data_IF_182265991835
#
_entry.id   IF_182265991835
#
_cell.length_a   1.000
_cell.length_b   1.000
_cell.length_c   1.000
_cell.angle_alpha   90.00
_cell.angle_beta   90.00
_cell.angle_gamma   90.00
#
_symmetry.space_group_name_H-M   'P 1'
#
loop_
_entity.id
_entity.type
_entity.pdbx_description
1 polymer ?
#
# COMPACT_ATOMS: atom_id res chain seq x y z
N UNK A 1 6.07 -0.79 -29.82
CA UNK A 1 6.15 -1.02 -28.64
C UNK A 1 5.50 -1.01 -27.52
N UNK A 2 4.26 -1.29 -26.46
CA UNK A 2 4.50 -0.89 -25.41
C UNK A 2 4.82 -1.28 -24.41
N UNK A 3 5.16 -0.09 -23.43
CA UNK A 3 5.98 -0.11 -22.09
C UNK A 3 5.69 -0.50 -21.05
N UNK A 4 4.28 -0.26 -21.10
CA UNK A 4 3.18 0.39 -19.93
C UNK A 4 2.13 -0.38 -19.87
N UNK A 5 1.48 -1.28 -18.72
CA UNK A 5 0.18 -1.92 -19.07
C UNK A 5 -0.45 -0.23 -17.77
N UNK A 6 -1.56 -0.64 -17.93
CA UNK A 6 -2.69 0.62 -17.34
C UNK A 6 -3.78 -1.09 -17.13
N UNK A 7 -4.08 -0.36 -15.40
CA UNK A 7 -4.92 -1.70 -15.09
C UNK A 7 -5.91 -0.23 -14.22
N UNK A 8 -7.37 -1.00 -14.02
CA UNK A 8 -8.03 0.03 -13.69
C UNK A 8 -9.28 -1.31 -12.54
N UNK A 9 -9.36 -1.03 -11.45
CA UNK A 9 -10.21 -2.17 -11.11
C UNK A 9 -11.45 -1.18 -10.12
N UNK A 10 -12.37 -1.66 -10.64
CA UNK A 10 -13.70 -1.45 -9.77
C UNK A 10 -14.22 -2.17 -8.58
N UNK A 11 -14.02 -1.71 -7.33
CA UNK A 11 -14.32 -2.66 -6.66
C UNK A 11 -15.68 -2.01 -5.59
N UNK A 12 -16.52 -2.71 -5.11
CA UNK A 12 -17.33 -2.51 -3.77
C UNK A 12 -17.11 -2.24 -2.46
N UNK A 13 -16.91 -1.82 -2.09
CA UNK A 13 -16.93 -1.71 -0.25
C UNK A 13 -18.14 -1.71 0.20
N UNK A 14 -18.39 -1.92 1.85
CA UNK A 14 -19.40 -2.61 2.48
C UNK A 14 -19.32 -1.89 3.71
N UNK A 15 -19.39 -1.00 4.39
CA UNK A 15 -19.39 -0.70 5.59
C UNK A 15 -18.20 -1.12 6.49
N UNK A 16 -16.77 -0.52 5.35
CA UNK A 16 -15.81 -1.03 6.29
C UNK A 16 -14.76 0.03 6.64
N UNK A 17 -13.39 -0.38 6.76
CA UNK A 17 -12.60 0.79 7.39
C UNK A 17 -11.62 0.35 6.91
N UNK A 18 -10.52 1.47 4.90
CA UNK A 18 -9.96 1.27 4.89
C UNK A 18 -8.18 2.01 5.38
N UNK A 19 -8.45 3.08 6.15
CA UNK A 19 -7.60 3.80 6.44
C UNK A 19 -8.40 4.73 7.64
N UNK A 20 -7.69 4.29 9.17
CA UNK A 20 -7.65 5.34 9.99
C UNK A 20 -7.23 6.73 10.10
N UNK A 21 -7.60 7.84 10.50
CA UNK A 21 -6.91 9.51 10.74
C UNK A 21 -7.43 9.16 12.23
N UNK A 22 -6.84 10.39 12.86
CA UNK A 22 -6.79 10.77 14.39
C UNK A 22 -7.46 12.44 14.45
N UNK A 23 -8.89 12.23 14.91
CA UNK A 23 -9.92 13.63 15.08
C UNK A 23 -9.71 13.72 16.29
N UNK A 24 -9.79 14.89 17.12
CA UNK A 24 -10.00 15.12 18.45
C UNK A 24 -9.89 13.86 19.20
N UNK A 25 -8.82 13.38 19.23
CA UNK A 25 -8.63 12.01 20.42
C UNK A 25 -9.19 10.77 19.14
N UNK A 26 -10.52 11.09 18.42
CA UNK A 26 -11.17 10.04 17.90
C UNK A 26 -10.35 9.12 16.92
N UNK A 27 -10.32 7.99 16.66
CA UNK A 27 -9.72 7.17 15.04
C UNK A 27 -11.24 7.02 14.40
N UNK A 28 -10.59 7.76 13.12
CA UNK A 28 -11.83 7.58 12.20
C UNK A 28 -11.85 7.46 10.63
N UNK A 29 -12.22 6.32 9.99
CA UNK A 29 -11.98 6.02 8.87
C UNK A 29 -11.74 7.68 7.89
N UNK A 30 -10.36 8.02 6.79
CA UNK A 30 -10.04 8.45 6.04
C UNK A 30 -10.69 8.93 4.76
N UNK A 31 -10.87 10.00 5.06
CA UNK A 31 -11.76 10.92 4.01
C UNK A 31 -10.91 12.53 3.08
N UNK A 32 -11.44 12.57 1.91
CA UNK A 32 -11.29 14.05 1.49
C UNK A 32 -12.70 14.71 1.58
N UNK A 33 -12.66 15.89 1.26
CA UNK A 33 -13.33 16.74 0.93
C UNK A 33 -13.81 16.78 -0.26
N UNK A 34 -14.97 16.46 -1.20
CA UNK A 34 -15.39 17.70 -2.49
C UNK A 34 -16.07 18.28 -2.29
N UNK A 35 -15.52 19.68 -3.04
CA UNK A 35 -16.42 20.68 -3.16
C UNK A 35 -17.54 20.82 -4.02
N UNK A 36 -17.21 20.30 -5.03
CA UNK A 36 -18.05 20.24 -6.29
C UNK A 36 -19.39 19.70 -5.60
N UNK A 37 -19.47 18.27 -5.01
CA UNK A 37 -20.54 17.28 -4.49
C UNK A 37 -21.04 18.35 -3.44
N UNK A 38 -19.91 19.18 -2.50
CA UNK A 38 -20.08 18.89 -0.91
C UNK A 38 -20.55 17.80 -0.18
N UNK A 39 -19.47 17.19 -0.01
CA UNK A 39 -18.89 15.98 0.27
C UNK A 39 -18.25 15.37 0.73
N UNK A 40 -17.56 14.14 1.71
CA UNK A 40 -16.62 13.70 2.46
C UNK A 40 -16.50 12.33 1.71
N UNK A 41 -15.76 12.08 1.07
CA UNK A 41 -15.73 10.96 0.22
C UNK A 41 -13.90 9.95 1.04
N UNK A 42 -14.58 8.70 1.69
CA UNK A 42 -13.60 8.00 2.10
C UNK A 42 -12.69 7.51 0.72
N UNK A 43 -11.55 7.41 1.53
CA UNK A 43 -10.52 6.97 0.34
C UNK A 43 -9.45 5.80 0.94
N UNK A 44 -8.87 4.81 0.21
CA UNK A 44 -7.15 4.08 0.60
C UNK A 44 -6.13 5.20 -0.17
N UNK A 45 -5.20 5.82 0.37
CA UNK A 45 -4.04 6.09 -0.37
C UNK A 45 -2.89 5.19 -1.22
N UNK A 46 -2.73 5.67 -1.97
CA UNK A 46 -2.37 4.57 -3.47
C UNK A 46 -0.80 3.83 -2.50
N UNK A 47 0.07 4.04 -1.23
CA UNK A 47 0.89 3.62 -0.78
C UNK A 47 0.20 2.12 0.46
N UNK A 48 -0.98 2.87 0.81
CA UNK A 48 -2.07 1.51 1.75
C UNK A 48 -2.36 0.45 0.48
N UNK A 49 -3.03 0.99 -0.56
CA UNK A 49 -3.34 -0.03 -1.94
C UNK A 49 -1.95 -0.67 -2.48
N UNK A 50 -0.92 -0.13 -2.75
CA UNK A 50 0.59 -0.74 -2.52
C UNK A 50 0.94 -2.00 -1.93
N UNK A 51 0.93 -1.24 -0.38
CA UNK A 51 1.50 -2.28 0.70
C UNK A 51 0.45 -3.51 0.50
N UNK A 52 -1.04 -3.38 0.39
CA UNK A 52 -1.98 -4.46 -0.04
C UNK A 52 -0.88 -5.34 -0.64
N UNK A 53 -0.90 -4.70 -2.09
CA UNK A 53 -0.54 -5.63 -3.07
C UNK A 53 0.57 -6.34 -3.40
N UNK A 54 1.45 -5.64 -2.48
CA UNK A 54 3.18 -6.18 -2.20
C UNK A 54 3.38 -7.41 -1.09
N UNK A 55 2.49 -6.98 -0.23
CA UNK A 55 2.19 -8.29 1.35
C UNK A 55 1.21 -9.53 0.31
N UNK A 56 0.14 -9.53 -0.58
CA UNK A 56 0.13 -10.35 -1.40
C UNK A 56 0.63 -10.97 -2.32
N UNK A 57 1.44 -10.15 -2.73
CA UNK A 57 2.83 -10.94 -4.06
C UNK A 57 3.91 -12.09 -2.94
N UNK A 58 3.62 -11.49 -1.37
CA UNK A 58 4.64 -12.10 -1.14
C UNK A 58 4.08 -13.57 -0.09
N UNK A 59 3.09 -13.18 0.05
CA UNK A 59 2.02 -14.41 0.59
C UNK A 59 1.97 -15.21 -0.78
N UNK A 60 1.75 -14.92 -2.24
CA UNK A 60 1.34 -16.11 -2.93
C UNK A 60 3.13 -16.80 -3.28
N UNK A 61 3.96 -16.18 -2.84
CA UNK A 61 5.70 -16.74 -3.04
C UNK A 61 5.78 -17.42 -2.21
N UNK A 62 5.27 -17.72 -1.10
CA UNK A 62 5.14 -18.22 0.13
C UNK A 62 6.81 -17.21 0.52
N UNK A 63 7.30 -15.92 0.91
CA UNK A 63 8.14 -15.06 1.15
C UNK A 63 8.44 -14.42 2.13
N UNK A 64 8.68 -14.23 2.95
CA UNK A 64 8.90 -13.10 4.00
C UNK A 64 9.15 -11.62 3.05
N UNK A 65 8.50 -10.73 3.50
CA UNK A 65 9.01 -9.17 3.14
C UNK A 65 10.43 -8.49 3.76
N UNK A 66 11.01 -8.14 2.33
CA UNK A 66 12.56 -7.44 3.03
C UNK A 66 12.23 -6.73 4.36
N UNK A 67 13.11 -7.08 5.55
CA UNK A 67 13.43 -6.94 6.64
C UNK A 67 13.19 -5.20 6.23
N UNK A 68 13.13 -4.83 7.66
CA UNK A 68 13.05 -3.12 7.14
C UNK A 68 13.91 -2.62 9.09
N UNK A 69 14.76 -2.09 8.87
CA UNK A 69 15.32 -1.62 10.55
C UNK A 69 15.36 -0.05 10.79
N UNK A 70 14.24 0.05 11.88
CA UNK A 70 13.17 1.32 12.37
C UNK A 70 14.42 1.57 13.69
N UNK A 71 15.26 2.45 12.88
CA UNK A 71 16.21 3.51 14.33
C UNK A 71 15.41 4.75 14.79
N UNK A 72 15.50 4.71 16.19
CA UNK A 72 15.22 5.59 17.48
C UNK A 72 16.46 6.45 18.61
N UNK A 73 16.22 7.55 18.50
CA UNK A 73 17.01 8.20 19.55
C UNK A 73 16.65 8.57 20.86
N UNK A 74 17.81 8.51 21.49
CA UNK A 74 16.94 8.93 22.99
C UNK A 74 17.89 10.17 22.95
N UNK A 75 16.95 11.11 23.25
CA UNK A 75 17.18 12.36 23.69
C UNK A 75 15.81 13.11 24.82
N UNK A 76 17.03 13.44 26.06
CA UNK A 76 16.29 14.06 27.22
C UNK A 76 15.45 13.09 27.92
N UNK A 77 15.41 11.74 28.33
CA UNK A 77 14.83 10.64 28.59
C UNK A 77 13.26 10.50 27.46
N UNK A 78 13.50 10.97 26.57
CA UNK A 78 12.31 11.04 25.68
C UNK A 78 12.93 9.90 24.39
N UNK A 79 12.00 8.66 23.59
CA UNK A 79 12.65 8.68 22.66
C UNK A 79 11.65 8.88 20.98
N UNK A 80 13.03 9.26 20.64
CA UNK A 80 12.54 10.20 19.08
C UNK A 80 12.68 9.08 17.86
N UNK A 81 11.75 9.00 17.35
CA UNK A 81 11.60 7.96 15.66
C UNK A 81 13.08 9.17 15.00
N UNK A 82 13.92 8.23 14.29
CA UNK A 82 15.13 8.38 13.85
C UNK A 82 14.85 7.93 11.80
N UNK A 83 15.43 7.46 11.51
CA UNK A 83 15.88 6.62 10.16
C UNK A 83 14.90 5.27 9.84
N UNK A 84 14.15 5.26 9.01
CA UNK A 84 13.83 3.86 9.02
C UNK A 84 14.98 3.56 7.26
N UNK A 85 15.64 2.31 7.20
CA UNK A 85 16.24 1.77 6.43
C UNK A 85 15.83 0.58 6.07
N UNK A 86 15.52 0.27 4.44
CA UNK A 86 15.27 -0.22 3.69
C UNK A 86 16.76 -0.98 3.23
N UNK A 87 16.88 -2.58 2.62
CA UNK A 87 18.33 -3.13 2.52
C UNK A 87 18.42 -2.61 1.25
N UNK A 88 17.75 -1.95 0.36
CA UNK A 88 18.47 -1.70 -1.26
C UNK A 88 18.47 -2.67 -2.13
N UNK A 89 18.05 -3.92 -1.97
CA UNK A 89 18.20 -5.32 -2.16
C UNK A 89 17.51 -5.81 -3.10
N UNK A 90 17.16 -5.89 -4.22
CA UNK A 90 16.33 -6.27 -5.38
C UNK A 90 15.99 -7.82 -5.44
N UNK A 91 16.61 -8.26 -4.83
CA UNK A 91 16.27 -10.09 -4.20
C UNK A 91 14.86 -10.33 -3.62
N UNK A 92 14.80 -9.14 -2.76
CA UNK A 92 13.13 -9.26 -2.03
C UNK A 92 12.57 -8.45 -2.63
N UNK A 93 11.50 -9.42 -3.61
CA UNK A 93 10.27 -9.03 -4.75
C UNK A 93 9.53 -7.81 -4.26
N UNK A 94 9.21 -7.60 -2.55
CA UNK A 94 8.29 -6.43 -2.60
C UNK A 94 9.70 -5.26 -2.84
N UNK A 95 10.91 -5.13 -2.51
CA UNK A 95 11.93 -3.94 -2.69
C UNK A 95 12.13 -4.23 -3.81
N UNK A 96 11.90 -4.53 -4.95
CA UNK A 96 11.76 -4.30 -6.20
C UNK A 96 10.91 -4.20 -7.27
N UNK A 97 9.87 -4.32 -6.69
CA UNK A 97 8.36 -3.70 -7.16
C UNK A 97 7.97 -2.70 -6.43
N UNK A 98 8.33 -2.41 -5.20
CA UNK A 98 8.06 -1.36 -3.86
C UNK A 98 9.20 -0.06 -4.30
N UNK A 99 10.09 -0.10 -4.48
CA UNK A 99 11.17 0.91 -4.84
C UNK A 99 11.78 0.83 -3.57
N UNK A 100 12.79 1.87 -3.30
CA UNK A 100 13.35 2.11 -1.85
C UNK A 100 14.08 3.20 -2.04
N UNK A 101 14.59 3.84 -0.77
CA UNK A 101 15.33 5.78 -0.44
C UNK A 101 15.85 4.84 0.27
N UNK A 102 16.92 5.55 0.54
CA UNK A 102 18.42 5.06 1.44
C UNK A 102 18.90 6.38 1.41
N UNK A 103 18.41 7.27 2.46
CA UNK A 103 19.69 8.45 2.39
C UNK A 103 20.31 8.41 3.84
N UNK A 104 21.91 8.68 3.67
CA UNK A 104 23.13 8.90 4.77
C UNK A 104 23.14 9.81 5.43
N UNK A 105 22.11 10.34 6.78
CA UNK A 105 22.75 11.59 7.36
C UNK A 105 24.53 11.50 7.31
N UNK A 106 24.95 12.80 6.72
CA UNK A 106 26.44 12.96 7.51
C UNK A 106 25.92 13.61 8.68
N UNK A 107 27.03 12.90 9.34
CA UNK A 107 27.56 13.13 10.30
C UNK A 107 28.18 14.38 10.55
N UNK A 108 27.82 15.63 10.39
CA UNK A 108 28.41 16.35 10.30
C UNK A 108 28.27 17.48 11.67
N UNK A 109 26.80 17.69 12.23
CA UNK A 109 26.56 18.25 13.53
C UNK A 109 26.98 17.49 14.38
N UNK A 110 27.52 16.75 14.83
CA UNK A 110 28.22 16.16 16.09
C UNK A 110 29.31 16.66 16.66
N UNK A 111 31.03 16.94 15.67
CA UNK A 111 31.53 17.72 15.72
C UNK A 111 31.48 19.39 15.86
N UNK A 112 30.94 20.11 16.52
CA UNK A 112 31.13 21.31 16.96
C UNK A 112 31.60 21.58 18.57
N UNK A 113 31.49 20.09 18.93
CA UNK A 113 32.11 20.52 20.42
C UNK A 113 32.62 19.36 21.04
N UNK A 114 33.84 19.05 20.01
CA UNK A 114 35.00 18.52 20.61
C UNK A 114 36.55 19.31 20.27
N UNK A 115 36.62 20.35 20.87
CA UNK A 115 38.34 21.11 21.00
C UNK A 115 38.61 20.50 21.74
N UNK A 116 40.03 19.98 21.46
CA UNK A 116 41.00 19.16 22.44
C UNK A 116 41.14 17.93 22.34
N UNK A 117 42.05 17.51 21.32
CA UNK A 117 43.03 16.36 21.85
C UNK A 117 43.47 16.17 20.65
N UNK A 118 44.76 16.90 20.07
CA UNK A 118 46.29 16.22 19.50
C UNK A 118 46.72 14.84 19.74
N UNK A 119 46.50 13.71 18.67
CA UNK A 119 47.35 12.48 18.54
C UNK A 119 47.77 12.43 17.32
N UNK A 120 49.21 12.06 17.38
CA UNK A 120 50.32 11.48 16.26
C UNK A 120 49.86 10.54 15.10
N UNK A 121 50.29 11.15 13.97
CA UNK A 121 50.46 10.16 12.67
C UNK A 121 51.28 9.32 12.86
N UNK A 122 50.50 7.61 12.83
CA UNK A 122 51.25 6.89 12.41
C UNK A 122 50.50 5.42 12.14
N UNK A 123 50.24 4.74 10.95
CA UNK A 123 49.57 3.28 11.19
C UNK A 123 48.22 3.28 10.96
N UNK A 124 47.94 3.54 9.49
CA UNK A 124 46.99 2.46 8.83
C UNK A 124 46.82 2.67 7.53
N UNK A 125 47.56 1.75 7.19
CA UNK A 125 47.28 1.34 5.30
C UNK A 125 46.12 0.39 5.16
N UNK A 126 45.16 0.74 5.56
CA UNK A 126 44.13 0.44 4.79
C UNK A 126 42.96 0.90 4.13
N UNK A 127 43.59 1.79 2.64
CA UNK A 127 42.86 2.43 1.67
C UNK A 127 41.91 1.64 0.89
N UNK A 128 40.77 0.80 1.38
CA UNK A 128 39.77 0.15 0.63
C UNK A 128 38.41 -0.39 1.28
N UNK A 129 37.51 0.85 1.62
CA UNK A 129 36.33 0.90 1.76
C UNK A 129 35.67 2.29 1.85
N UNK A 130 35.79 3.06 1.48
CA UNK A 130 35.70 4.64 1.62
C UNK A 130 34.93 5.06 -0.23
N UNK A 131 34.25 4.69 -1.19
CA UNK A 131 34.09 5.13 -1.93
C UNK A 131 32.25 5.51 -2.29
N UNK A 132 31.42 4.87 -0.81
CA UNK A 132 29.97 4.67 -1.22
C UNK A 132 29.77 5.61 0.56
N UNK A 133 30.70 6.39 1.16
CA UNK A 133 29.93 7.19 2.58
C UNK A 133 29.29 8.21 1.49
N UNK A 134 27.82 8.70 2.18
CA UNK A 134 27.52 9.94 1.92
C UNK A 134 26.38 9.97 0.36
N UNK A 135 26.50 8.60 -0.31
CA UNK A 135 25.16 8.60 -1.61
C UNK A 135 23.81 8.03 -1.11
N UNK A 136 23.14 8.70 -1.49
CA UNK A 136 21.47 8.35 -1.45
C UNK A 136 21.34 6.80 -2.54
N UNK A 137 20.86 5.97 -2.00
CA UNK A 137 20.18 5.14 -2.69
C UNK A 137 19.19 5.08 -2.88
N UNK A 138 18.58 4.91 -4.50
CA UNK A 138 17.29 5.20 -4.44
C UNK A 138 16.80 4.34 -5.58
N UNK A 139 15.57 3.84 -5.71
CA UNK A 139 15.04 3.16 -6.80
C UNK A 139 13.56 3.70 -6.82
N UNK A 140 13.15 4.24 -7.94
CA UNK A 140 11.62 4.22 -8.00
C UNK A 140 10.91 2.59 -8.23
N UNK A 141 9.58 2.73 -8.01
CA UNK A 141 8.83 1.78 -7.94
C UNK A 141 8.68 1.44 -9.74
N UNK A 142 8.51 0.55 -9.65
CA UNK A 142 7.87 0.47 -11.48
C UNK A 142 6.42 0.23 -11.56
N UNK A 143 5.83 0.22 -10.26
CA UNK A 143 4.64 0.20 -10.43
C UNK A 143 3.98 1.77 -9.92
N UNK A 144 3.07 2.20 -10.66
CA UNK A 144 2.38 3.26 -10.44
C UNK A 144 1.76 2.75 -9.51
N UNK A 145 0.63 3.61 -8.38
CA UNK A 145 -0.40 3.17 -7.96
C UNK A 145 -1.18 4.41 -7.56
N UNK A 146 -2.43 4.68 -7.72
CA UNK A 146 -3.37 5.93 -7.46
C UNK A 146 -4.10 5.48 -6.27
N UNK A 147 -4.36 6.25 -5.34
CA UNK A 147 -5.53 6.25 -4.20
C UNK A 147 -6.69 4.94 -4.88
N UNK A 148 -7.13 4.64 -4.10
CA UNK A 148 -8.11 4.01 -4.21
C UNK A 148 -9.53 4.84 -3.40
N UNK A 149 -10.30 5.80 -4.67
CA UNK A 149 -11.12 6.29 -3.97
C UNK A 149 -12.59 6.35 -4.53
N UNK A 150 -13.37 7.13 -4.16
CA UNK A 150 -14.87 7.19 -4.94
C UNK A 150 -14.69 6.92 -6.34
N UNK A 151 -15.62 6.44 -7.11
CA UNK A 151 -16.01 6.02 -8.81
C UNK A 151 -16.17 7.74 -8.70
N UNK A 152 -17.79 8.00 -8.46
CA UNK A 152 -17.93 9.60 -8.24
C UNK A 152 -18.54 9.97 -6.68
N UNK A 153 -18.19 11.37 -6.36
CA UNK A 153 -18.96 11.65 -5.27
C UNK A 153 -20.20 11.30 -4.49
N UNK A 154 -21.27 11.02 -5.90
CA UNK A 154 -22.73 11.00 -5.21
C UNK A 154 -22.91 8.89 -5.17
N UNK A 155 -21.63 8.06 -5.28
CA UNK A 155 -21.44 6.96 -5.57
C UNK A 155 -20.92 6.30 -4.30
N UNK A 156 -20.01 7.08 -3.46
CA UNK A 156 -19.19 6.71 -2.65
C UNK A 156 -19.73 7.44 -1.28
N UNK A 157 -19.41 6.88 0.08
CA UNK A 157 -19.38 8.04 1.16
C UNK A 157 -19.30 7.58 2.20
N UNK A 158 -19.51 8.47 3.42
CA UNK A 158 -19.67 7.88 4.99
C UNK A 158 -20.86 7.83 5.19
N UNK A 159 -21.05 6.26 6.13
CA UNK A 159 -22.14 5.94 6.70
C UNK A 159 -21.37 6.21 8.35
N UNK A 160 -22.24 6.08 9.09
CA UNK A 160 -22.25 6.63 10.38
C UNK A 160 -22.85 5.41 11.09
N UNK A 161 -21.69 4.38 12.06
CA UNK A 161 -22.19 3.42 13.04
C UNK A 161 -21.69 3.66 14.54
N UNK A 162 -22.58 2.76 15.50
CA UNK A 162 -22.24 2.91 16.81
C UNK A 162 -21.72 1.47 17.08
N UNK A 163 -20.70 1.32 17.88
CA UNK A 163 -20.23 -0.36 17.90
C UNK A 163 -20.20 -0.35 19.46
N UNK A 164 -20.78 -1.69 19.94
CA UNK A 164 -20.48 -2.17 21.43
C UNK A 164 -18.98 -2.82 21.26
N UNK A 165 -18.34 -2.69 22.33
CA UNK A 165 -17.52 -3.34 22.67
C UNK A 165 -17.81 -4.42 23.90
N UNK A 166 -18.15 -4.93 24.15
CA UNK A 166 -18.32 -5.92 25.40
C UNK A 166 -17.59 -6.99 25.55
N UNK A 167 -17.57 -7.36 27.02
CA UNK A 167 -16.50 -8.21 27.42
C UNK A 167 -17.46 -8.85 28.30
N UNK A 168 -19.08 -8.78 28.72
CA UNK A 168 -19.60 -8.88 30.11
C UNK A 168 -19.21 -10.62 30.16
N UNK A 169 -19.46 -11.17 29.17
CA UNK A 169 -19.26 -13.45 29.52
C UNK A 169 -17.91 -13.44 29.75
N UNK A 170 -16.72 -12.19 29.92
CA UNK A 170 -15.05 -13.08 30.06
C UNK A 170 -14.96 -12.79 31.61
N UNK A 171 -14.72 -13.75 32.33
CA UNK A 171 -14.91 -13.87 33.58
C UNK A 171 -13.10 -13.81 34.20
N UNK A 172 -12.35 -13.48 32.99
CA UNK A 172 -10.66 -12.43 33.47
C UNK A 172 -10.57 -11.33 33.12
N UNK A 173 -11.87 -10.68 32.83
CA UNK A 173 -12.14 -8.93 32.84
C UNK A 173 -11.70 -8.14 33.59
N UNK A 174 -10.81 -7.74 33.87
CA UNK A 174 -10.28 -6.68 35.15
C UNK A 174 -10.61 -4.97 35.02
N UNK A 175 -11.64 -4.79 36.10
CA UNK A 175 -12.08 -3.51 35.69
C UNK A 175 -11.54 -2.35 37.05
N UNK A 176 -10.39 -1.34 36.32
CA UNK A 176 -9.78 -0.88 37.33
C UNK A 176 -10.67 0.59 37.41
N UNK A 177 -10.95 1.18 38.36
CA UNK A 177 -11.64 2.58 38.33
C UNK A 177 -10.58 3.09 39.49
N UNK A 178 -10.04 4.71 39.08
CA UNK A 178 -9.40 5.08 39.64
C UNK A 178 -9.89 7.24 40.21
N UNK A 179 -9.24 7.49 41.23
CA UNK A 179 -9.95 8.27 41.50
C UNK A 179 -9.41 9.67 40.59
N UNK A 180 -9.86 10.98 40.75
CA UNK A 180 -8.94 12.31 40.16
C UNK A 180 -7.60 12.48 40.35
N UNK A 181 -6.98 11.72 41.76
CA UNK A 181 -5.70 11.99 41.75
C UNK A 181 -4.90 11.08 41.48
N UNK A 182 -5.42 9.29 40.52
CA UNK A 182 -5.01 8.83 39.85
C UNK A 182 -4.82 7.08 41.01
N UNK A 183 -5.44 7.22 42.07
CA UNK A 183 -5.26 6.17 42.90
C UNK A 183 -6.41 5.16 42.41
N UNK A 184 -6.22 3.81 42.80
CA UNK A 184 -6.84 2.95 42.63
C UNK A 184 -7.94 2.54 43.43
N UNK A 185 -9.35 2.60 43.61
CA UNK A 185 -10.50 2.26 44.14
C UNK A 185 -10.26 1.11 44.59
N UNK A 186 -10.33 0.67 45.75
CA UNK A 186 -10.55 -0.43 46.43
C UNK A 186 -11.87 -1.11 46.30
N UNK A 187 -12.63 -2.29 46.62
CA UNK A 187 -13.63 -3.06 46.45
C UNK A 187 -14.76 -2.57 47.16
N UNK A 188 -14.55 -2.52 48.35
CA UNK A 188 -15.72 -1.97 49.32
C UNK A 188 -15.78 -0.39 48.95
N UNK A 189 -15.21 0.80 48.58
CA UNK A 189 -15.20 2.41 48.06
C UNK A 189 -15.85 1.57 46.71
N UNK A 190 -15.50 0.99 45.73
CA UNK A 190 -16.29 0.84 44.22
C UNK A 190 -17.68 0.50 44.61
N UNK A 191 -17.82 -1.01 45.38
CA UNK A 191 -19.45 -1.33 45.61
C UNK A 191 -19.96 -0.73 46.14
N UNK A 192 -19.90 0.46 47.01
CA UNK A 192 -20.66 1.70 48.01
C UNK A 192 -21.19 3.15 46.59
N UNK A 193 -20.05 3.15 46.02
CA UNK A 193 -19.88 3.86 44.40
C UNK A 193 -21.02 3.34 43.74
N UNK A 194 -21.08 2.17 43.28
CA UNK A 194 -22.00 1.72 42.24
C UNK A 194 -23.37 1.32 42.77
N UNK A 195 -23.72 1.48 44.15
CA UNK A 195 -25.00 1.20 44.57
C UNK A 195 -26.03 2.65 44.31
N UNK A 196 -26.49 2.01 43.51
CA UNK A 196 -27.90 3.01 42.86
C UNK A 196 -27.25 3.55 41.53
N UNK A 197 -26.10 3.25 41.17
CA UNK A 197 -25.41 3.62 39.55
C UNK A 197 -26.04 2.42 38.75
N UNK A 198 -26.54 2.25 38.06
CA UNK A 198 -26.95 0.91 37.24
C UNK A 198 -26.10 0.92 35.88
N UNK A 199 -25.33 1.06 35.70
CA UNK A 199 -23.64 1.31 34.66
C UNK A 199 -22.90 -0.41 34.76
N UNK A 200 -23.31 -1.12 33.88
CA UNK A 200 -22.54 -1.68 33.14
C UNK A 200 -20.58 -1.58 32.63
N UNK A 201 -19.97 -1.57 33.45
CA UNK A 201 -18.54 -1.38 33.32
C UNK A 201 -17.80 -2.62 32.40
N UNK A 202 -18.31 -3.53 32.32
CA UNK A 202 -17.32 -4.57 31.35
C UNK A 202 -17.82 -4.48 29.95
N UNK A 203 -18.79 -3.12 29.41
CA UNK A 203 -19.00 -2.94 28.40
C UNK A 203 -18.72 -0.97 27.68
N UNK A 204 -18.42 -1.01 26.73
CA UNK A 204 -17.91 0.63 26.09
C UNK A 204 -18.67 0.65 25.19
N UNK A 205 -19.66 1.69 24.82
CA UNK A 205 -20.31 1.94 23.56
C UNK A 205 -19.02 3.15 23.20
N UNK A 206 -18.93 3.11 21.80
CA UNK A 206 -18.15 4.09 21.02
C UNK A 206 -19.58 4.48 19.78
N UNK A 207 -19.99 5.83 19.98
CA UNK A 207 -20.93 6.75 19.08
C UNK A 207 -19.80 6.60 18.09
N UNK A 208 -20.35 7.40 16.70
CA UNK A 208 -20.14 7.97 15.67
C UNK A 208 -19.02 7.63 14.84
N UNK A 209 -18.66 5.96 14.82
CA UNK A 209 -17.92 5.63 14.00
C UNK A 209 -18.24 5.67 12.42
N UNK A 210 -17.32 6.18 11.55
CA UNK A 210 -17.19 6.84 10.35
C UNK A 210 -17.24 5.33 9.55
N UNK A 211 -17.51 4.80 8.58
CA UNK A 211 -17.30 4.09 7.29
C UNK A 211 -17.53 3.94 6.15
N UNK A 212 -16.40 3.85 5.30
CA UNK A 212 -16.29 3.34 3.71
C UNK A 212 -17.54 2.58 2.83
N UNK A 213 -18.34 3.22 2.04
CA UNK A 213 -19.52 2.52 1.71
C UNK A 213 -19.56 3.25 0.05
N UNK A 214 -19.92 2.25 -0.80
CA UNK A 214 -19.83 2.79 -2.25
C UNK A 214 -18.92 1.79 -3.19
N UNK A 215 -19.02 2.98 -4.14
CA UNK A 215 -17.81 2.04 -5.41
C UNK A 215 -16.39 3.02 -5.58
N UNK A 216 -15.85 2.28 -5.56
CA UNK A 216 -14.69 2.75 -5.44
C UNK A 216 -13.47 2.18 -6.80
N UNK A 217 -12.53 3.09 -7.34
CA UNK A 217 -11.77 2.92 -8.49
C UNK A 217 -10.67 3.05 -7.88
N UNK A 218 -9.38 2.32 -8.53
CA UNK A 218 -8.09 2.40 -8.39
C UNK A 218 -7.20 1.94 -9.27
N UNK A 219 -6.40 3.15 -10.02
CA UNK A 219 -5.94 2.68 -10.94
C UNK A 219 -4.32 1.91 -10.60
N UNK A 220 -3.73 1.89 -11.69
CA UNK A 220 -2.15 1.13 -11.82
C UNK A 220 -1.55 1.05 -13.22
N UNK A 221 -0.35 1.29 -13.19
CA UNK A 221 0.74 1.50 -14.31
C UNK A 221 1.82 0.72 -13.99
N UNK A 222 2.12 -0.31 -15.10
CA UNK A 222 3.41 -0.75 -14.53
C UNK A 222 3.76 -0.33 -15.74
N UNK A 223 5.38 -0.32 -15.11
CA UNK A 223 6.64 0.03 -16.40
C UNK A 223 7.38 -1.40 -16.71
N UNK A 224 7.17 -1.87 -17.51
CA UNK A 224 7.91 -3.13 -17.97
C UNK A 224 9.00 -3.04 -18.24
N UNK A 225 9.47 -1.76 -18.88
CA UNK A 225 11.23 -1.35 -18.74
C UNK A 225 11.69 -1.69 -17.87
N UNK A 226 11.45 -1.46 -16.36
CA UNK A 226 11.77 -1.42 -14.82
C UNK A 226 11.59 -2.66 -13.89
N UNK A 227 10.48 -3.50 -14.16
CA UNK A 227 10.26 -4.20 -13.73
C UNK A 227 11.03 -5.22 -12.70
N UNK A 228 11.60 -5.90 -14.02
CA UNK A 228 12.79 -6.81 -13.33
C UNK A 228 14.14 -6.62 -13.60
N UNK A 229 14.34 -4.95 -13.43
CA UNK A 229 15.76 -4.48 -13.53
C UNK A 229 16.28 -3.73 -12.80
N UNK A 230 17.42 -3.36 -12.51
CA UNK A 230 17.74 -2.41 -11.52
C UNK A 230 19.08 -1.64 -12.19
N UNK A 231 19.15 -0.35 -11.98
CA UNK A 231 20.36 0.42 -12.83
C UNK A 231 21.81 0.09 -12.04
N UNK A 232 22.39 -0.04 -12.74
CA UNK A 232 24.17 -0.26 -12.51
C UNK A 232 25.21 1.11 -12.58
N UNK A 233 24.12 2.32 -12.92
CA UNK A 233 24.57 3.67 -12.68
C UNK A 233 25.12 4.31 -11.64
N UNK A 234 26.36 4.41 -11.41
CA UNK A 234 27.26 4.76 -10.39
C UNK A 234 27.51 6.53 -9.90
N UNK A 235 26.32 7.28 -10.59
CA UNK A 235 25.93 8.40 -10.38
C UNK A 235 24.92 8.77 -10.07
N UNK A 236 24.01 7.88 -9.94
CA UNK A 236 22.62 8.14 -9.18
C UNK A 236 22.71 6.28 -9.40
N UNK A 237 23.22 5.78 -7.89
CA UNK A 237 23.19 4.35 -7.21
C UNK A 237 21.53 4.11 -7.27
N UNK A 238 21.35 2.77 -7.89
CA UNK A 238 19.86 2.12 -6.92
C UNK A 238 20.61 1.05 -5.92
N UNK A 239 21.59 0.62 -6.17
CA UNK A 239 22.23 -0.28 -4.75
C UNK A 239 23.53 -0.16 -4.89
N UNK A 240 24.35 -0.89 -3.68
CA UNK A 240 25.53 -0.67 -3.49
C UNK A 240 26.58 -1.57 -4.29
N UNK A 241 28.05 -1.37 -4.43
CA UNK A 241 28.61 -2.05 -5.42
C UNK A 241 28.91 -3.36 -4.75
N UNK A 242 28.86 -3.80 -3.72
CA UNK A 242 28.50 -5.16 -3.21
C UNK A 242 27.19 -6.54 -3.22
N UNK A 243 25.65 -5.26 -3.75
CA UNK A 243 24.91 -5.77 -4.04
C UNK A 243 25.03 -6.08 -5.45
N UNK A 244 25.17 -5.09 -5.51
CA UNK A 244 25.50 -5.34 -7.85
C UNK A 244 26.66 -6.94 -8.19
N UNK A 245 27.71 -7.21 -7.31
CA UNK A 245 28.63 -8.03 -7.14
C UNK A 245 27.74 -9.28 -6.63
N UNK A 246 26.98 -9.41 -5.87
CA UNK A 246 25.96 -10.47 -5.10
C UNK A 246 25.59 -11.23 -6.21
N UNK A 247 24.26 -10.09 -6.89
CA UNK A 247 23.41 -10.11 -7.81
C UNK A 247 23.88 -10.71 -9.22
N UNK A 248 25.37 -10.52 -9.57
CA UNK A 248 26.15 -10.71 -10.74
C UNK A 248 25.90 -12.82 -10.40
N UNK A 249 27.09 -13.03 -9.55
CA UNK A 249 27.24 -14.36 -8.20
C UNK A 249 25.78 -15.11 -8.49
N UNK A 250 24.22 -14.38 -8.20
CA UNK A 250 23.22 -15.31 -8.19
C UNK A 250 22.52 -15.47 -9.56
N UNK A 251 23.64 -14.83 -10.95
CA UNK A 251 22.95 -15.20 -12.19
C UNK A 251 22.19 -14.19 -12.71
N UNK A 252 21.86 -12.77 -12.29
CA UNK A 252 21.30 -12.01 -12.87
C UNK A 252 22.24 -11.47 -13.88
N UNK A 253 21.61 -10.77 -15.01
CA UNK A 253 21.87 -10.86 -16.35
C UNK A 253 21.70 -9.45 -16.61
N UNK A 254 23.60 -9.44 -17.26
CA UNK A 254 23.70 -7.65 -17.49
C UNK A 254 23.33 -7.38 -19.09
N UNK A 255 22.20 -6.05 -18.79
CA UNK A 255 21.74 -5.39 -19.88
C UNK A 255 21.79 -4.34 -20.43
N UNK A 256 20.97 -3.49 -21.43
CA UNK A 256 20.66 -2.37 -21.30
C UNK A 256 19.55 -2.12 -21.87
N UNK A 257 19.07 -1.02 -21.16
CA UNK A 257 17.53 -0.32 -21.58
C UNK A 257 17.76 1.16 -21.81
N UNK A 258 16.37 2.12 -21.83
CA UNK A 258 16.48 3.34 -22.30
C UNK A 258 17.21 4.49 -21.46
N UNK A 259 17.43 3.74 -20.07
CA UNK A 259 17.78 4.30 -18.91
C UNK A 259 19.33 4.09 -19.12
N UNK A 260 19.90 3.35 -19.64
CA UNK A 260 21.63 2.39 -18.99
C UNK A 260 21.68 0.94 -18.70
N UNK A 261 22.61 1.13 -18.43
CA UNK A 261 23.29 -0.02 -18.38
C UNK A 261 22.47 -1.07 -16.92
N UNK A 262 22.26 -2.00 -16.76
CA UNK A 262 21.13 -2.29 -15.59
C UNK A 262 21.40 -3.88 -15.60
N UNK A 263 20.82 -4.65 -14.36
CA UNK A 263 20.80 -6.12 -13.93
C UNK A 263 19.42 -6.77 -14.06
N UNK A 264 19.31 -7.88 -14.85
CA UNK A 264 17.63 -8.08 -15.20
C UNK A 264 17.61 -9.49 -13.96
N UNK A 265 16.14 -9.59 -13.47
CA UNK A 265 16.19 -11.00 -13.04
C UNK A 265 16.19 -12.30 -13.62
N UNK A 266 16.74 -13.05 -13.64
CA UNK A 266 16.69 -14.28 -13.70
C UNK A 266 15.61 -14.94 -14.74
N UNK A 267 14.95 -15.12 -15.59
CA UNK A 267 13.89 -15.89 -15.97
C UNK A 267 13.20 -16.43 -15.15
N UNK A 268 13.28 -17.63 -14.40
CA UNK A 268 13.19 -18.71 -13.64
C UNK A 268 12.30 -17.64 -12.33
N UNK A 269 13.05 -16.38 -11.79
CA UNK A 269 12.22 -15.74 -11.32
C UNK A 269 11.43 -14.73 -11.54
N UNK A 270 11.97 -14.21 -13.19
CA UNK A 270 10.44 -13.24 -13.40
C UNK A 270 9.51 -14.15 -13.24
N UNK A 271 9.25 -15.57 -14.25
CA UNK A 271 7.85 -16.36 -14.61
C UNK A 271 7.40 -16.12 -13.19
N UNK A 272 8.12 -16.48 -11.91
CA UNK A 272 7.63 -16.94 -10.73
C UNK A 272 7.00 -15.31 -10.07
N UNK A 273 7.63 -14.75 -10.03
CA UNK A 273 7.27 -13.16 -9.65
C UNK A 273 5.74 -12.65 -10.79
N UNK A 274 5.89 -12.99 -11.89
CA UNK A 274 4.77 -12.63 -13.00
C UNK A 274 3.48 -12.91 -12.50
N UNK A 275 3.88 -14.46 -12.25
CA UNK A 275 1.94 -15.03 -11.86
C UNK A 275 1.36 -14.27 -10.18
N UNK A 276 2.55 -14.38 -9.52
CA UNK A 276 2.21 -13.68 -7.96
C UNK A 276 1.29 -12.12 -8.09
N UNK A 277 2.15 -11.37 -8.76
CA UNK A 277 2.11 -9.77 -9.31
C UNK A 277 0.55 -9.94 -9.48
N UNK A 278 0.60 -11.10 -10.76
CA UNK A 278 -0.81 -10.60 -11.75
C UNK A 278 -2.24 -10.91 -10.96
N UNK A 279 -1.63 -11.73 -9.89
CA UNK A 279 -2.49 -13.06 -9.04
C UNK A 279 -2.74 -11.37 -7.57
N UNK A 280 -2.11 -10.82 -7.20
CA UNK A 280 -1.85 -10.05 -6.40
C UNK A 280 -2.68 -8.85 -6.66
N UNK A 281 -2.20 -8.26 -7.94
CA UNK A 281 -3.44 -6.88 -8.70
C UNK A 281 -4.55 -7.52 -8.87
N UNK A 282 -5.12 -8.89 -9.44
CA UNK A 282 -6.54 -8.99 -8.63
C UNK A 282 -6.91 -9.41 -7.69
N UNK A 283 -6.27 -9.70 -6.94
CA UNK A 283 -6.65 -10.24 -5.51
C UNK A 283 -6.53 -9.45 -4.53
N UNK A 284 -5.56 -8.40 -4.42
CA UNK A 284 -5.28 -7.67 -2.97
C UNK A 284 -6.44 -7.11 -2.53
N UNK A 285 -6.59 -6.84 -1.05
CA UNK A 285 -7.54 -6.56 -0.28
C UNK A 285 -7.15 -5.96 1.16
N UNK A 286 -7.83 -5.14 1.94
CA UNK A 286 -7.62 -4.10 2.72
C UNK A 286 -8.15 -4.71 3.74
N UNK A 287 -7.16 -5.98 4.58
CA UNK A 287 -7.45 -6.86 5.79
C UNK A 287 -7.04 -5.61 6.85
N UNK A 288 -6.10 -5.39 6.89
CA UNK A 288 -5.58 -4.80 8.69
C UNK A 288 -5.99 -3.53 9.69
N UNK A 289 -7.20 -2.83 9.14
CA UNK A 289 -7.22 -1.64 9.79
C UNK A 289 -8.62 -1.93 10.62
N UNK A 290 -8.64 -2.29 11.71
CA UNK A 290 -10.16 -2.88 12.41
C UNK A 290 -10.61 -3.42 12.10
N UNK A 291 -10.16 -4.71 11.92
CA UNK A 291 -11.27 -5.96 11.64
C UNK A 291 -12.34 -6.58 12.81
N UNK A 292 -13.65 -5.16 12.66
CA UNK A 292 -14.69 -5.52 13.65
C UNK A 292 -16.07 -5.61 12.46
N UNK A 293 -15.48 -4.76 11.34
CA UNK A 293 -16.30 -5.11 10.37
C UNK A 293 -15.65 -5.29 8.84
N UNK A 294 -15.74 -6.82 8.58
CA UNK A 294 -14.86 -7.07 7.60
C UNK A 294 -15.81 -6.93 5.77
N UNK A 295 -15.50 -6.45 4.60
CA UNK A 295 -15.98 -6.63 3.91
C UNK A 295 -15.12 -7.12 2.78
N UNK A 296 -15.75 -8.32 1.80
CA UNK A 296 -14.97 -8.79 0.90
C UNK A 296 -14.64 -8.10 -0.05
N UNK A 297 -14.94 -6.82 -0.22
CA UNK A 297 -14.29 -5.53 -1.43
C UNK A 297 -14.06 -5.78 -2.79
N UNK A 298 -15.51 -6.20 -2.91
CA UNK A 298 -15.50 -7.42 -3.99
C UNK A 298 -15.34 -6.72 -5.25
N UNK A 299 -14.14 -7.03 -6.22
CA UNK A 299 -13.89 -6.76 -7.79
C UNK A 299 -15.13 -6.89 -8.24
N UNK A 300 -15.81 -5.86 -8.77
CA UNK A 300 -16.97 -6.02 -9.64
C UNK A 300 -16.06 -6.32 -11.17
N UNK A 301 -15.32 -5.02 -11.90
CA UNK A 301 -14.61 -5.07 -12.86
C UNK A 301 -13.01 -4.22 -13.00
N UNK A 302 -12.47 -5.22 -13.74
CA UNK A 302 -11.16 -5.41 -13.89
C UNK A 302 -10.98 -4.78 -15.70
N UNK A 303 -10.58 -3.17 -15.73
CA UNK A 303 -9.92 -2.83 -17.33
C UNK A 303 -8.85 -2.74 -17.37
N UNK A 304 -8.03 -3.56 -18.05
CA UNK A 304 -6.63 -3.47 -18.78
C UNK A 304 -6.30 -3.14 -20.24
N UNK A 305 -5.14 -2.35 -20.34
CA UNK A 305 -4.87 -1.36 -21.82
C UNK A 305 -3.38 -0.82 -22.15
N UNK A 306 -3.20 -0.18 -22.65
CA UNK A 306 -2.02 0.75 -23.26
C UNK A 306 -1.99 2.29 -23.51
N UNK A 307 -3.09 2.28 -22.70
CA UNK A 307 -4.01 3.66 -23.49
C UNK A 307 -4.36 4.10 -22.51
N UNK A 308 -3.81 5.44 -21.37
CA UNK A 308 -4.08 5.73 -20.38
C UNK A 308 -5.73 6.88 -19.97
N UNK A 309 -5.51 7.08 -21.11
CA UNK A 309 -6.91 8.03 -21.02
C UNK A 309 -8.18 7.09 -21.57
N UNK A 310 -7.86 5.68 -22.40
CA UNK A 310 -8.42 4.92 -23.04
C UNK A 310 -9.37 4.23 -21.56
N UNK A 311 -8.43 3.81 -20.40
CA UNK A 311 -8.34 2.76 -19.25
C UNK A 311 -9.24 3.97 -18.09
N UNK A 312 -8.95 5.32 -18.44
CA UNK A 312 -9.96 6.32 -17.41
C UNK A 312 -11.59 5.74 -18.13
N UNK A 313 -11.64 6.00 -19.38
CA UNK A 313 -13.14 5.96 -19.65
C UNK A 313 -13.33 4.38 -19.76
N UNK A 314 -13.56 3.50 -19.17
CA UNK A 314 -13.73 2.02 -19.24
C UNK A 314 -14.37 2.00 -18.00
N UNK A 315 -14.39 1.79 -16.94
CA UNK A 315 -14.71 2.71 -15.90
C UNK A 315 -14.93 4.01 -15.25
N UNK A 316 -16.61 4.75 -15.38
CA UNK A 316 -16.62 5.61 -15.34
C UNK A 316 -18.11 5.88 -14.56
N UNK A 317 -18.37 7.30 -14.50
CA UNK A 317 -19.75 7.42 -14.29
C UNK A 317 -19.82 8.60 -14.74
N UNK A 318 -21.42 8.94 -15.28
CA UNK A 318 -22.20 9.64 -15.86
C UNK A 318 -23.37 10.66 -14.98
N UNK A 319 -23.43 12.04 -15.04
CA UNK A 319 -24.65 12.52 -14.19
C UNK A 319 -25.68 12.23 -14.73
N UNK A 320 -26.82 11.67 -14.14
CA UNK A 320 -27.93 11.69 -14.77
C UNK A 320 -28.60 13.20 -15.56
N UNK A 321 -29.27 12.26 -16.26
CA UNK A 321 -29.95 13.52 -17.07
C UNK A 321 -31.04 14.25 -16.56
N UNK A 322 -31.76 13.30 -15.48
CA UNK A 322 -33.02 13.78 -15.09
C UNK A 322 -32.49 14.23 -13.34
N UNK A 323 -31.82 14.08 -13.14
CA UNK A 323 -31.69 14.26 -11.52
C UNK A 323 -30.13 14.43 -11.52
N UNK A 324 -29.73 15.66 -11.19
CA UNK A 324 -28.19 16.04 -10.60
C UNK A 324 -27.52 15.67 -9.62
N UNK A 325 -28.51 15.17 -8.84
CA UNK A 325 -28.10 14.50 -7.59
C UNK A 325 -27.57 12.87 -7.62
N UNK A 326 -27.95 12.28 -8.99
CA UNK A 326 -27.37 11.15 -9.14
C UNK A 326 -26.67 11.32 -10.21
N UNK A 327 -25.45 10.12 -10.27
CA UNK A 327 -24.78 9.60 -10.85
C UNK A 327 -24.73 8.09 -11.24
N UNK A 328 -24.84 7.69 -12.91
CA UNK A 328 -24.95 6.27 -12.78
C UNK A 328 -23.56 5.61 -13.32
N UNK A 329 -22.96 4.81 -12.63
CA UNK A 329 -21.55 4.13 -12.94
C UNK A 329 -21.89 3.32 -14.59
N UNK A 330 -21.07 3.05 -15.25
CA UNK A 330 -21.07 2.62 -16.44
C UNK A 330 -19.71 1.66 -16.36
N UNK A 331 -19.58 1.08 -17.14
CA UNK A 331 -18.78 -0.23 -17.31
C UNK A 331 -18.51 -0.16 -18.46
N UNK A 332 -17.74 0.17 -19.66
CA UNK A 332 -17.59 0.38 -20.97
C UNK A 332 -16.99 -1.07 -21.58
N UNK A 333 -17.69 -2.22 -21.88
CA UNK A 333 -17.69 -3.41 -22.18
C UNK A 333 -16.61 -4.03 -23.33
N UNK A 334 -16.56 -2.49 -24.06
CA UNK A 334 -16.49 -2.64 -25.61
C UNK A 334 -15.52 -1.26 -26.51
N UNK A 335 -14.47 -1.42 -25.28
CA UNK A 335 -13.80 -0.07 -25.82
C UNK A 335 -12.83 -0.67 -26.36
N UNK A 336 -12.49 -0.72 -27.73
CA UNK A 336 -11.29 -0.55 -28.45
C UNK A 336 -9.95 -0.08 -28.28
N UNK A 337 -8.79 -1.27 -27.55
CA UNK A 337 -7.56 -1.43 -27.11
C UNK A 337 -7.45 -1.27 -25.88
N UNK A 338 -8.63 -1.63 -24.83
CA UNK A 338 -9.37 -1.87 -23.46
C UNK A 338 -9.63 -3.31 -23.27
N UNK A 339 -9.06 -4.14 -22.76
CA UNK A 339 -9.99 -5.34 -22.29
C UNK A 339 -10.78 -5.31 -20.78
N UNK A 340 -11.80 -5.40 -20.89
CA UNK A 340 -12.51 -5.17 -19.69
C UNK A 340 -13.20 -6.50 -19.12
N UNK A 341 -12.75 -6.78 -17.72
CA UNK A 341 -13.26 -8.41 -17.42
C UNK A 341 -14.42 -8.55 -16.17
N UNK A 342 -15.60 -8.47 -16.04
CA UNK A 342 -16.83 -8.10 -15.51
C UNK A 342 -17.06 -9.42 -14.42
N UNK A 343 -17.14 -9.11 -13.41
CA UNK A 343 -17.57 -10.33 -12.57
C UNK A 343 -19.16 -10.56 -12.39
N UNK A 344 -19.95 -11.66 -12.14
CA UNK A 344 -21.32 -11.77 -11.69
C UNK A 344 -21.67 -10.46 -10.76
N UNK A 345 -21.06 -10.27 -10.00
CA UNK A 345 -21.12 -9.33 -8.62
C UNK A 345 -21.75 -8.27 -9.62
N UNK A 346 -21.15 -7.68 -10.66
CA UNK A 346 -21.19 -6.17 -10.89
C UNK A 346 -22.93 -6.13 -11.16
N UNK A 347 -23.28 -6.93 -12.00
CA UNK A 347 -24.31 -7.06 -12.25
C UNK A 347 -25.75 -6.61 -11.34
N UNK A 348 -25.52 -6.52 -10.19
CA UNK A 348 -26.06 -6.29 -9.00
C UNK A 348 -26.23 -4.70 -8.92
N UNK A 349 -25.62 -3.96 -9.53
CA UNK A 349 -24.90 -2.71 -9.42
C UNK A 349 -24.48 -1.69 -10.03
N UNK A 350 -24.61 -2.44 -11.09
CA UNK A 350 -24.44 -1.60 -12.44
C UNK A 350 -24.87 -2.62 -13.91
N UNK A 351 -25.98 -2.09 -14.48
CA UNK A 351 -26.07 -2.25 -16.18
C UNK A 351 -24.64 -2.88 -16.84
N UNK A 352 -24.86 -4.10 -17.09
CA UNK A 352 -23.54 -4.68 -18.26
C UNK A 352 -24.56 -6.41 -18.51
N UNK A 353 -23.45 -6.66 -19.31
CA UNK A 353 -23.86 -7.73 -20.63
C UNK A 353 -22.70 -8.71 -20.74
N UNK A 354 -21.68 -8.59 -20.24
CA UNK A 354 -20.66 -9.46 -20.48
C UNK A 354 -20.19 -10.18 -19.19
N UNK A 355 -21.21 -10.05 -18.45
CA UNK A 355 -20.73 -10.73 -17.13
C UNK A 355 -20.30 -12.33 -17.02
N UNK A 356 -18.97 -12.37 -16.61
CA UNK A 356 -18.15 -13.86 -16.19
C UNK A 356 -18.20 -14.54 -14.66
N UNK A 357 -17.93 -15.73 -14.38
CA UNK A 357 -17.74 -16.00 -12.93
C UNK A 357 -16.28 -16.56 -12.81
N UNK A 358 -15.44 -16.46 -14.22
CA UNK A 358 -13.96 -16.67 -14.38
C UNK A 358 -13.22 -14.99 -14.77
N UNK A 359 -14.32 -14.27 -14.69
CA UNK A 359 -13.71 -13.14 -15.11
C UNK A 359 -12.18 -12.45 -14.15
N UNK A 360 -11.93 -12.80 -13.09
CA UNK A 360 -10.77 -12.39 -12.78
C UNK A 360 -9.68 -13.63 -12.85
N UNK A 361 -9.97 -14.54 -13.27
CA UNK A 361 -8.76 -15.57 -13.52
C UNK A 361 -8.45 -15.38 -14.84
N UNK A 362 -9.48 -14.79 -15.47
CA UNK A 362 -8.82 -14.25 -17.34
C UNK A 362 -8.07 -13.16 -17.54
N UNK A 363 -8.96 -11.84 -15.92
CA UNK A 363 -7.79 -10.80 -15.88
C UNK A 363 -6.58 -10.87 -15.53
N UNK A 364 -6.14 -12.25 -14.54
CA UNK A 364 -5.16 -12.65 -14.35
C UNK A 364 -4.32 -13.23 -15.38
N UNK A 365 -4.43 -13.87 -16.21
CA UNK A 365 -4.17 -14.66 -17.35
C UNK A 365 -3.76 -13.21 -18.37
N UNK A 366 -4.47 -12.41 -18.58
CA UNK A 366 -4.48 -11.72 -19.71
C UNK A 366 -3.28 -10.51 -19.06
N UNK A 367 -2.71 -10.27 -17.85
CA UNK A 367 -1.26 -9.80 -17.08
C UNK A 367 -0.45 -10.53 -17.43
N UNK A 368 -0.91 -11.57 -16.96
CA UNK A 368 0.46 -12.63 -17.12
C UNK A 368 1.22 -12.63 -19.11
N UNK A 369 -0.03 -12.76 -19.76
CA UNK A 369 0.38 -13.20 -21.13
C UNK A 369 1.44 -11.07 -21.49
N UNK A 370 0.63 -10.34 -20.83
CA UNK A 370 1.33 -9.10 -21.42
C UNK A 370 2.52 -9.14 -20.82
N UNK A 371 2.72 -9.54 -19.47
CA UNK A 371 4.19 -9.07 -18.63
C UNK A 371 5.49 -10.24 -19.22
N UNK A 372 4.59 -11.24 -20.00
CA UNK A 372 5.75 -12.60 -20.56
C UNK A 372 6.03 -11.92 -21.68
N UNK A 373 5.25 -11.59 -22.55
CA UNK A 373 5.48 -10.90 -23.69
C UNK A 373 6.33 -10.13 -24.12
N UNK A 374 6.77 -9.30 -23.08
CA UNK A 374 8.04 -8.55 -23.08
C UNK A 374 9.24 -9.08 -22.91
N UNK A 375 10.32 -8.52 -24.12
CA UNK A 375 11.62 -8.89 -23.95
C UNK A 375 12.43 -7.80 -22.84
N UNK A 376 12.81 -8.53 -21.40
CA UNK A 376 13.11 -7.79 -20.43
C UNK A 376 14.74 -7.62 -20.52
N UNK A 377 15.78 -8.67 -21.31
CA UNK A 377 16.66 -8.77 -21.77
C UNK A 377 17.26 -7.70 -22.68
N UNK A 378 16.85 -7.61 -23.94
CA UNK A 378 16.83 -7.06 -25.27
C UNK A 378 15.67 -5.11 -24.99
N UNK A 379 15.90 -4.71 -24.81
CA UNK A 379 15.70 -3.30 -24.54
C UNK A 379 16.18 -2.20 -25.39
N UNK A 380 16.07 -2.64 -26.67
CA UNK A 380 17.18 -1.74 -27.45
C UNK A 380 15.85 -0.42 -28.07
#
# INVERSE_FOLDING_TARGET
MNYTIYIRTLKRAEHTVFCVTKKDKTTTQKFYYDSQFNRSIPFSSGQQVKRSILEAVCEYLNTAPSPITFISQIAKKKLKEAEVYATCDPTYVDQLFGGWMKAEKKQQDAKANKRSKKKDPEDDDNQEDDNNKGKVLKRRSPLSISAMRGLHPLLAGLSSEDISFDRSDRPNTEVIIRDEDGSILKDKELSDFLEGNDRSLSRKWIQDNSRATGLFVSDIAIDLRRLFCVSVNQFEPEMSNETIKKLQAEGWIASKNVFGDCLVAPKALREAWIEALAKAIVNWRITSNQSRTFSLMDTLAISIGDNANLIAGSIRAKLSEEDSNKAVPIIDENLSNVETFVTLQAGGYIATTKEQANALEKAEKKLIELMMAFDYENQK
#
